data_IF_718306215459
#
_entry.id   IF_718306215459
#
_cell.length_a   1.000
_cell.length_b   1.000
_cell.length_c   1.000
_cell.angle_alpha   90.00
_cell.angle_beta   90.00
_cell.angle_gamma   90.00
#
_symmetry.space_group_name_H-M   'P 1'
#
loop_
_entity.id
_entity.type
_entity.pdbx_description
1 polymer ?
#
# COMPACT_ATOMS: atom_id res chain seq x y z
N UNK A 1 -26.58 -47.39 -21.53
CA UNK A 1 -27.03 -46.59 -20.50
C UNK A 1 -25.81 -46.62 -19.50
N UNK A 2 -25.41 -47.57 -19.61
CA UNK A 2 -24.04 -47.60 -18.58
C UNK A 2 -22.84 -46.23 -18.89
N UNK A 3 -22.26 -46.31 -19.95
CA UNK A 3 -21.76 -45.45 -20.51
C UNK A 3 -21.95 -44.07 -20.18
N UNK A 4 -22.76 -43.43 -20.11
CA UNK A 4 -23.89 -42.17 -19.99
C UNK A 4 -23.32 -41.76 -18.97
N UNK A 5 -24.08 -42.30 -17.77
CA UNK A 5 -23.72 -42.12 -16.23
C UNK A 5 -21.87 -41.63 -15.96
N UNK A 6 -21.31 -43.13 -16.24
CA UNK A 6 -19.38 -42.88 -16.37
C UNK A 6 -19.36 -41.06 -16.92
N UNK A 7 -19.58 -40.92 -17.88
CA UNK A 7 -19.09 -39.65 -18.43
C UNK A 7 -19.79 -38.42 -17.54
N UNK A 8 -21.08 -38.46 -16.89
CA UNK A 8 -21.75 -37.47 -16.23
C UNK A 8 -20.83 -37.63 -14.76
N UNK A 9 -20.63 -38.79 -14.25
CA UNK A 9 -19.85 -38.74 -13.06
C UNK A 9 -18.65 -38.36 -13.44
N UNK A 10 -18.17 -38.22 -14.51
CA UNK A 10 -16.52 -37.61 -14.42
C UNK A 10 -16.73 -36.32 -14.74
N UNK A 11 -17.67 -35.66 -15.41
CA UNK A 11 -17.62 -34.46 -15.60
C UNK A 11 -18.09 -33.41 -14.32
N UNK A 12 -18.53 -33.90 -13.45
CA UNK A 12 -18.70 -33.91 -11.97
C UNK A 12 -17.67 -33.72 -11.00
N UNK A 13 -16.73 -34.84 -11.33
CA UNK A 13 -15.58 -34.76 -10.44
C UNK A 13 -14.54 -33.41 -10.90
N UNK A 14 -14.65 -33.01 -11.84
CA UNK A 14 -13.46 -31.68 -12.30
C UNK A 14 -13.67 -30.90 -12.14
N UNK A 15 -15.26 -30.59 -11.98
CA UNK A 15 -15.94 -29.38 -11.41
C UNK A 15 -15.61 -29.07 -9.94
N UNK A 16 -14.49 -29.13 -9.25
CA UNK A 16 -14.01 -28.40 -8.16
C UNK A 16 -13.37 -27.08 -8.87
N UNK A 17 -14.23 -26.10 -8.68
CA UNK A 17 -13.62 -24.79 -9.00
C UNK A 17 -12.79 -24.68 -7.86
N UNK A 18 -11.68 -24.44 -8.81
CA UNK A 18 -10.41 -23.31 -7.88
C UNK A 18 -11.05 -22.44 -7.57
N UNK A 19 -11.49 -21.99 -6.28
CA UNK A 19 -11.64 -20.93 -5.83
C UNK A 19 -10.83 -20.01 -5.89
N UNK A 20 -10.25 -19.55 -6.61
CA UNK A 20 -9.09 -18.29 -7.02
C UNK A 20 -9.39 -17.46 -5.70
N UNK A 21 -8.77 -17.64 -4.50
CA UNK A 21 -9.38 -16.85 -3.43
C UNK A 21 -8.28 -15.12 -3.80
N UNK A 22 -9.16 -14.66 -3.89
CA UNK A 22 -9.12 -12.99 -4.46
C UNK A 22 -8.80 -13.09 -2.59
N UNK A 23 -7.97 -11.86 -2.27
CA UNK A 23 -7.92 -11.39 -0.80
C UNK A 23 -7.86 -9.52 -1.21
N UNK A 24 -8.53 -8.66 -0.67
CA UNK A 24 -8.54 -7.47 -0.64
C UNK A 24 -6.80 -7.28 0.00
N UNK A 25 -6.07 -6.48 -0.58
CA UNK A 25 -4.77 -6.39 0.07
C UNK A 25 -4.57 -5.14 1.09
N UNK A 26 -4.22 -5.22 2.00
CA UNK A 26 -4.23 -4.21 3.12
C UNK A 26 -3.49 -2.91 2.70
N UNK A 27 -3.78 -1.76 2.96
CA UNK A 27 -2.96 -0.52 3.08
C UNK A 27 -1.84 -0.80 4.16
N UNK A 28 -0.64 0.14 3.76
CA UNK A 28 1.01 -0.09 4.02
C UNK A 28 1.02 0.20 5.76
N UNK A 29 -0.35 0.87 6.10
CA UNK A 29 -0.29 1.35 7.74
C UNK A 29 -0.90 -0.02 8.20
N UNK A 30 -1.81 -0.97 7.68
CA UNK A 30 -2.30 -2.01 8.51
C UNK A 30 -1.41 -3.23 8.31
N UNK A 31 0.10 -3.62 7.25
CA UNK A 31 0.64 -4.11 7.25
C UNK A 31 1.79 -3.81 8.29
N UNK A 32 1.21 -2.66 8.91
CA UNK A 32 3.12 -1.90 9.86
C UNK A 32 2.49 -2.20 11.30
N UNK A 33 0.97 -2.20 11.94
CA UNK A 33 0.67 -1.86 12.48
C UNK A 33 0.62 -3.32 13.41
N UNK A 34 0.25 -4.23 12.28
CA UNK A 34 0.08 -6.08 12.35
C UNK A 34 1.54 -5.98 13.08
N UNK A 35 2.40 -5.62 11.88
CA UNK A 35 3.78 -6.77 12.18
C UNK A 35 4.57 -6.25 13.67
N UNK A 36 5.24 -7.30 14.31
CA UNK A 36 5.73 -7.44 15.58
C UNK A 36 6.99 -7.02 15.34
N UNK A 37 7.93 -7.19 14.49
CA UNK A 37 9.24 -6.73 14.30
C UNK A 37 9.42 -5.84 12.78
N UNK A 38 10.45 -5.24 12.76
CA UNK A 38 10.70 -4.71 10.95
C UNK A 38 12.45 -5.08 11.11
N UNK A 39 12.99 -6.08 9.88
CA UNK A 39 14.10 -6.65 10.10
C UNK A 39 15.07 -6.43 8.38
N UNK A 40 16.20 -6.17 8.54
CA UNK A 40 16.58 -6.57 7.26
C UNK A 40 17.64 -8.12 7.56
N UNK A 41 16.80 -8.65 6.91
CA UNK A 41 17.29 -10.47 6.33
C UNK A 41 17.60 -11.04 4.77
N UNK A 42 18.31 -11.32 5.13
CA UNK A 42 18.97 -12.68 4.10
C UNK A 42 17.82 -14.24 3.73
N UNK A 43 17.29 -14.11 2.39
CA UNK A 43 16.76 -15.06 2.44
C UNK A 43 18.21 -16.48 2.35
N UNK A 44 17.69 -17.37 2.63
CA UNK A 44 18.74 -19.16 3.00
C UNK A 44 18.00 -19.96 2.08
N UNK A 45 17.09 -20.42 2.22
CA UNK A 45 15.80 -20.95 1.16
C UNK A 45 14.58 -20.47 1.24
N UNK A 46 14.35 -20.69 -0.21
CA UNK A 46 12.53 -20.52 0.03
C UNK A 46 11.80 -21.62 -1.47
N UNK A 47 10.91 -22.09 -0.56
CA UNK A 47 9.85 -23.61 -0.61
C UNK A 47 8.78 -23.28 -0.56
N UNK A 48 7.82 -23.56 -1.73
CA UNK A 48 6.26 -22.67 -1.99
C UNK A 48 5.67 -23.61 -1.13
N UNK A 49 6.23 -24.47 -0.18
CA UNK A 49 5.39 -26.09 0.37
C UNK A 49 5.50 -25.32 2.25
N UNK A 50 6.75 -25.01 2.25
CA UNK A 50 7.42 -25.22 3.47
C UNK A 50 7.92 -23.26 3.96
N UNK A 51 7.62 -22.25 3.18
CA UNK A 51 8.15 -21.03 3.38
C UNK A 51 9.16 -20.69 3.33
N UNK A 52 9.83 -19.48 4.21
CA UNK A 52 10.97 -19.01 3.68
C UNK A 52 11.93 -19.45 5.39
N UNK A 53 13.19 -19.92 5.35
CA UNK A 53 14.42 -19.54 6.30
C UNK A 53 15.38 -18.44 5.79
N UNK A 54 15.07 -17.27 6.65
CA UNK A 54 15.73 -16.09 6.39
C UNK A 54 17.06 -15.84 7.51
N UNK A 55 18.21 -15.51 7.43
CA UNK A 55 19.16 -15.03 8.28
C UNK A 55 18.91 -13.45 8.91
N UNK A 56 18.40 -13.63 10.36
CA UNK A 56 18.59 -11.38 10.37
C UNK A 56 19.76 -11.24 10.00
N UNK A 57 20.13 -9.78 9.60
CA UNK A 57 21.47 -9.11 9.65
C UNK A 57 21.19 -7.95 10.44
N UNK A 58 19.89 -7.18 10.64
CA UNK A 58 19.81 -6.25 10.95
C UNK A 58 18.60 -6.43 11.87
N UNK A 59 17.90 -5.77 13.07
CA UNK A 59 16.60 -5.63 13.79
C UNK A 59 16.66 -4.10 13.37
N UNK A 60 15.81 -3.29 12.89
CA UNK A 60 14.86 -2.09 12.58
C UNK A 60 13.84 -1.92 13.79
N UNK A 61 12.88 -2.53 14.33
CA UNK A 61 12.25 -2.46 15.11
C UNK A 61 11.83 -3.74 16.06
N UNK A 62 11.00 -3.37 16.94
CA UNK A 62 10.64 -4.67 17.54
C UNK A 62 11.31 -6.22 18.23
N UNK A 63 12.52 -5.58 18.40
CA UNK A 63 13.48 -6.02 19.46
C UNK A 63 14.32 -6.92 19.24
N UNK A 64 15.16 -7.73 19.78
CA UNK A 64 15.70 -8.91 19.65
C UNK A 64 15.32 -10.16 18.75
N UNK A 65 15.85 -10.89 18.18
CA UNK A 65 14.96 -12.08 16.90
C UNK A 65 16.36 -13.40 16.95
N UNK A 66 15.82 -14.07 17.02
CA UNK A 66 17.11 -15.53 16.55
C UNK A 66 17.57 -15.15 15.30
N UNK A 67 18.83 -15.29 14.94
CA UNK A 67 19.90 -15.51 14.01
C UNK A 67 18.78 -15.93 12.83
N UNK A 68 17.76 -17.03 13.16
CA UNK A 68 17.73 -17.39 11.88
C UNK A 68 15.81 -17.36 11.97
N UNK A 69 15.14 -16.78 11.24
CA UNK A 69 13.70 -17.56 11.11
C UNK A 69 13.42 -18.41 10.57
N UNK A 70 12.11 -18.52 10.56
CA UNK A 70 11.23 -19.26 9.13
C UNK A 70 10.03 -19.07 9.20
N UNK A 71 9.67 -18.10 7.94
CA UNK A 71 8.73 -17.74 7.68
C UNK A 71 7.67 -18.00 6.82
N UNK A 72 6.23 -18.82 7.36
CA UNK A 72 5.46 -19.35 6.64
C UNK A 72 4.35 -18.53 6.18
N UNK A 73 3.73 -19.24 5.36
CA UNK A 73 2.82 -18.69 4.43
C UNK A 73 3.25 -17.59 3.04
N UNK A 74 4.22 -17.78 3.08
CA UNK A 74 4.36 -16.84 1.83
C UNK A 74 3.42 -17.05 0.70
N UNK A 75 3.45 -18.57 -0.10
CA UNK A 75 3.17 -18.92 -1.46
C UNK A 75 1.77 -19.71 -1.58
N UNK A 76 0.87 -19.41 0.00
CA UNK A 76 -0.17 -20.00 -0.24
C UNK A 76 -1.19 -19.39 -0.99
N UNK A 77 -0.91 -18.83 -1.72
CA UNK A 77 -1.99 -17.85 -2.41
C UNK A 77 -2.00 -17.78 -4.01
N UNK A 78 -3.20 -18.50 -4.48
CA UNK A 78 -3.87 -18.64 -5.89
C UNK A 78 -3.74 -17.31 -6.82
N UNK A 79 -3.72 -17.73 -7.66
CA UNK A 79 -3.68 -16.32 -9.13
C UNK A 79 -5.52 -16.51 -8.65
N UNK A 80 -5.14 -14.62 -9.10
CA UNK A 80 -6.89 -13.92 -9.21
C UNK A 80 -7.28 -14.27 -10.96
N UNK A 81 -8.59 -14.62 -10.55
CA UNK A 81 -8.83 -15.18 -12.20
C UNK A 81 -8.43 -14.31 -13.26
N UNK A 82 -8.90 -12.98 -13.16
CA UNK A 82 -8.51 -12.23 -14.12
C UNK A 82 -7.06 -12.41 -14.75
N UNK A 83 -6.51 -12.79 -14.31
CA UNK A 83 -4.37 -13.24 -15.01
C UNK A 83 -3.96 -14.62 -15.02
N UNK A 84 -4.93 -15.60 -16.05
CA UNK A 84 -4.68 -16.62 -16.33
C UNK A 84 -3.42 -16.95 -16.14
N UNK A 85 -2.65 -17.76 -16.26
CA UNK A 85 -1.46 -18.24 -16.73
C UNK A 85 -0.13 -17.77 -16.70
N UNK A 86 0.27 -16.21 -15.61
CA UNK A 86 1.46 -16.20 -15.86
C UNK A 86 1.79 -16.79 -13.80
N UNK A 87 2.97 -17.26 -14.09
CA UNK A 87 3.16 -17.49 -12.61
C UNK A 87 3.92 -16.07 -11.44
N UNK A 88 3.46 -16.05 -10.81
CA UNK A 88 3.66 -14.54 -9.59
C UNK A 88 5.57 -14.49 -9.85
N UNK A 89 6.35 -13.58 -10.44
CA UNK A 89 7.48 -13.08 -10.25
C UNK A 89 8.17 -13.34 -8.40
N UNK A 90 7.34 -13.94 -7.61
CA UNK A 90 7.65 -13.67 -6.46
C UNK A 90 8.54 -15.02 -5.67
N UNK A 91 9.36 -14.91 -6.78
CA UNK A 91 10.72 -15.82 -6.14
C UNK A 91 11.08 -14.99 -5.69
N UNK A 92 11.40 -15.22 -4.10
CA UNK A 92 12.88 -15.17 -3.26
C UNK A 92 13.69 -16.28 -3.52
N UNK A 93 14.72 -15.77 -4.54
CA UNK A 93 16.08 -16.60 -4.50
C UNK A 93 16.94 -16.52 -2.89
N UNK A 94 17.47 -17.71 -2.82
CA UNK A 94 18.01 -18.04 -2.00
C UNK A 94 19.73 -17.32 -1.28
N UNK A 95 19.64 -15.87 -1.82
CA UNK A 95 20.33 -14.67 -1.80
C UNK A 95 20.49 -13.15 -1.41
N UNK A 96 18.67 -13.46 -2.02
CA UNK A 96 17.77 -12.45 -1.95
C UNK A 96 17.58 -11.56 -0.66
N UNK A 97 18.33 -9.91 -0.29
CA UNK A 97 17.97 -9.19 1.25
C UNK A 97 16.89 -8.59 0.84
N UNK A 98 15.75 -8.87 1.97
CA UNK A 98 14.59 -8.25 2.40
C UNK A 98 14.15 -7.43 3.60
N UNK A 99 13.90 -6.57 3.76
CA UNK A 99 12.94 -6.28 4.71
C UNK A 99 12.11 -7.11 4.89
N UNK A 100 11.14 -7.13 5.98
CA UNK A 100 10.08 -8.21 6.33
C UNK A 100 9.74 -7.68 7.37
N UNK A 101 8.25 -7.13 7.19
CA UNK A 101 7.08 -7.16 8.29
C UNK A 101 6.18 -8.43 9.03
N UNK A 102 7.75 -8.51 10.48
CA UNK A 102 7.37 -9.85 10.64
C UNK A 102 6.20 -10.38 11.76
N UNK A 103 5.30 -11.33 11.56
CA UNK A 103 4.34 -11.61 13.06
C UNK A 103 4.59 -12.44 13.43
N UNK A 104 5.20 -12.56 14.97
CA UNK A 104 5.01 -13.96 15.53
C UNK A 104 3.80 -14.30 15.71
N UNK A 105 4.16 -16.22 15.26
CA UNK A 105 2.99 -17.21 15.38
C UNK A 105 2.79 -17.66 16.39
N UNK A 106 2.17 -18.02 17.48
CA UNK A 106 2.06 -18.97 18.53
C UNK A 106 2.70 -19.98 18.50
N UNK A 107 3.15 -20.76 17.48
CA UNK A 107 4.26 -21.82 17.03
C UNK A 107 5.50 -21.78 17.01
N UNK A 108 5.61 -20.55 17.43
CA UNK A 108 6.91 -19.73 17.13
C UNK A 108 8.04 -19.39 15.63
N UNK A 109 6.97 -19.59 15.14
CA UNK A 109 7.52 -19.27 13.61
C UNK A 109 6.90 -18.03 13.30
N UNK A 110 7.13 -16.98 11.96
CA UNK A 110 6.99 -16.52 11.76
C UNK A 110 5.68 -16.10 10.47
N UNK A 111 5.44 -15.06 10.77
CA UNK A 111 4.08 -15.02 9.09
C UNK A 111 4.46 -13.35 8.81
N UNK A 112 3.96 -13.15 7.48
CA UNK A 112 3.93 -11.66 6.94
C UNK A 112 2.67 -11.86 6.67
N UNK A 113 2.17 -9.97 6.68
CA UNK A 113 0.24 -9.94 6.47
C UNK A 113 0.62 -10.32 4.92
N UNK A 114 0.91 -9.89 3.89
CA UNK A 114 0.96 -10.59 2.24
C UNK A 114 1.76 -10.31 1.85
N UNK A 115 2.46 -11.44 0.46
CA UNK A 115 3.68 -11.62 0.02
C UNK A 115 4.27 -10.44 -0.76
N UNK A 116 3.23 -9.62 -0.88
CA UNK A 116 3.08 -8.70 -1.20
C UNK A 116 3.92 -6.75 -0.81
N UNK A 117 3.04 -6.73 0.31
CA UNK A 117 3.35 -5.98 0.95
C UNK A 117 3.87 -6.35 2.12
N UNK A 118 4.00 -7.10 2.75
CA UNK A 118 4.89 -7.44 3.96
C UNK A 118 6.20 -7.85 3.73
N UNK A 119 6.57 -7.10 2.67
CA UNK A 119 8.07 -7.77 2.55
C UNK A 119 8.88 -6.37 1.32
N UNK A 120 10.38 -6.14 1.46
CA UNK A 120 10.07 -4.99 0.51
C UNK A 120 11.91 -5.58 -0.20
N UNK A 121 12.08 -6.00 -1.26
CA UNK A 121 13.18 -6.43 -1.42
C UNK A 121 14.34 -5.34 -1.98
N UNK A 122 16.12 -5.69 -1.46
CA UNK A 122 16.96 -4.68 -1.66
C UNK A 122 17.54 -5.44 -3.29
N UNK A 123 18.12 -4.48 -4.02
CA UNK A 123 18.53 -4.40 -4.93
C UNK A 123 19.26 -3.76 -5.34
N UNK A 124 21.21 -3.87 -5.55
CA UNK A 124 21.58 -2.54 -5.98
C UNK A 124 21.93 -1.51 -5.05
N UNK A 125 21.75 -1.60 -3.76
CA UNK A 125 21.04 -0.59 -2.60
C UNK A 125 20.08 0.01 -2.94
N UNK A 126 19.29 -0.15 -3.69
CA UNK A 126 17.73 0.37 -3.71
C UNK A 126 16.61 -0.52 -3.27
N UNK A 127 15.76 0.05 -2.70
CA UNK A 127 14.91 -0.85 -2.16
C UNK A 127 13.11 -0.70 -2.88
N UNK A 128 12.69 -1.47 -3.43
CA UNK A 128 11.15 -1.97 -4.01
C UNK A 128 10.02 -1.54 -2.57
N UNK A 129 10.00 -0.20 -2.47
CA UNK A 129 9.40 -0.34 -1.10
C UNK A 129 7.99 -0.08 -1.40
N UNK A 130 6.77 -0.28 -0.57
CA UNK A 130 5.49 -0.13 -0.64
C UNK A 130 5.60 1.00 0.43
N UNK A 131 5.14 2.06 0.35
CA UNK A 131 4.41 3.36 1.21
C UNK A 131 3.41 3.07 1.54
N UNK A 132 2.16 2.81 0.53
CA UNK A 132 1.15 3.52 0.68
C UNK A 132 -0.24 1.92 0.36
N UNK A 133 0.04 1.61 -0.66
CA UNK A 133 -0.55 0.16 -1.33
C UNK A 133 -0.01 -0.47 -2.56
N UNK A 134 0.47 -2.19 -2.22
CA UNK A 134 0.57 -2.81 -3.81
C UNK A 134 0.55 -2.29 -4.62
N UNK A 135 -0.38 -1.90 -5.18
CA UNK A 135 -0.30 -1.10 -7.00
C UNK A 135 0.68 0.12 -7.45
N UNK A 136 1.15 0.49 -6.03
CA UNK A 136 2.50 1.31 -6.15
C UNK A 136 3.81 1.53 -5.45
N UNK A 137 4.63 0.73 -6.10
CA UNK A 137 6.32 0.12 -5.32
C UNK A 137 6.88 2.29 -5.58
N UNK A 138 7.49 2.67 -5.33
CA UNK A 138 8.57 3.15 -5.01
C UNK A 138 9.65 2.50 -5.11
N UNK A 139 10.84 2.72 -5.73
CA UNK A 139 12.68 2.64 -5.93
C UNK A 139 13.09 3.46 -5.15
N UNK A 140 13.34 3.18 -3.86
CA UNK A 140 13.88 4.50 -3.20
C UNK A 140 15.75 4.25 -2.62
N UNK A 141 16.54 5.02 -2.63
CA UNK A 141 17.48 4.29 -1.72
C UNK A 141 17.44 3.91 -0.47
N UNK A 142 18.01 2.62 -0.35
CA UNK A 142 18.28 2.07 0.94
C UNK A 142 17.89 2.65 2.40
N UNK A 143 19.03 3.75 2.30
CA UNK A 143 18.99 5.01 3.70
C UNK A 143 17.83 5.92 3.56
N UNK A 144 17.22 5.57 2.66
CA UNK A 144 15.99 6.63 3.02
C UNK A 144 14.70 5.47 3.03
N UNK A 145 14.91 4.27 2.51
CA UNK A 145 13.46 3.15 3.25
C UNK A 145 13.69 3.07 4.70
N UNK A 146 14.78 2.89 5.26
CA UNK A 146 15.56 2.86 6.81
C UNK A 146 15.06 3.75 7.38
N UNK A 147 15.13 5.11 6.93
CA UNK A 147 14.85 6.35 8.11
C UNK A 147 13.61 6.35 7.87
N UNK A 148 12.98 6.50 6.69
CA UNK A 148 11.48 6.43 7.05
C UNK A 148 10.65 5.33 7.39
N UNK A 149 10.86 4.39 7.23
CA UNK A 149 10.16 3.11 7.37
C UNK A 149 10.40 2.45 9.20
N UNK A 150 11.52 2.86 9.19
CA UNK A 150 11.86 2.57 10.58
C UNK A 150 10.75 3.36 11.68
N UNK A 151 11.31 4.87 11.17
CA UNK A 151 9.98 5.96 11.76
C UNK A 151 8.63 5.77 11.94
N UNK A 152 8.09 5.34 10.75
CA UNK A 152 6.77 4.36 10.94
C UNK A 152 6.61 3.53 11.54
N UNK A 153 7.38 2.33 11.65
CA UNK A 153 7.52 1.65 12.06
C UNK A 153 7.35 1.90 13.95
N UNK A 154 7.80 2.77 14.66
CA UNK A 154 8.12 2.95 15.71
C UNK A 154 6.99 3.93 16.29
N UNK A 155 6.91 4.67 15.28
CA UNK A 155 5.27 5.83 15.30
C UNK A 155 4.11 4.78 15.94
N UNK A 156 3.93 4.18 14.54
CA UNK A 156 2.50 3.31 15.00
C UNK A 156 3.08 2.07 16.31
N UNK A 157 3.35 2.13 16.70
CA UNK A 157 4.24 1.16 18.09
C UNK A 157 4.24 1.90 19.15
N UNK A 158 4.18 3.31 19.02
CA UNK A 158 4.29 4.20 20.35
C UNK A 158 5.83 4.72 20.80
N UNK A 159 6.52 4.40 19.82
CA UNK A 159 8.22 4.66 19.82
C UNK A 159 8.66 5.96 19.71
N UNK A 160 9.62 6.14 20.55
CA UNK A 160 10.03 7.64 19.70
C UNK A 160 11.19 7.07 18.80
N UNK A 161 11.23 8.30 17.87
CA UNK A 161 11.71 8.09 16.39
C UNK A 161 13.13 9.31 15.81
N UNK A 162 13.77 8.82 15.16
CA UNK A 162 14.71 10.40 14.53
C UNK A 162 13.96 11.08 13.54
N UNK A 163 13.59 12.36 14.26
CA UNK A 163 13.16 13.16 12.72
C UNK A 163 13.54 13.78 11.63
N UNK A 164 15.04 13.91 12.55
CA UNK A 164 16.10 14.99 11.59
C UNK A 164 16.59 14.49 9.95
N UNK A 165 16.29 13.07 10.15
CA UNK A 165 16.45 12.71 8.54
C UNK A 165 15.34 12.55 7.92
N UNK A 166 14.23 12.17 8.39
CA UNK A 166 12.79 12.80 8.38
C UNK A 166 12.40 13.77 7.50
N UNK A 167 12.68 15.13 7.97
CA UNK A 167 12.88 16.44 7.90
C UNK A 167 13.74 16.71 6.81
N UNK A 168 14.56 16.29 6.25
CA UNK A 168 15.53 16.63 5.63
C UNK A 168 15.16 15.86 4.41
N UNK A 169 14.76 14.65 4.44
CA UNK A 169 14.09 14.23 2.97
C UNK A 169 13.11 14.74 2.49
N UNK A 170 11.56 15.41 3.62
CA UNK A 170 10.60 15.73 2.97
C UNK A 170 11.13 17.29 2.37
N UNK A 171 12.18 17.90 3.29
CA UNK A 171 12.35 19.78 2.66
C UNK A 171 13.42 19.40 1.34
N UNK A 172 14.00 17.93 0.95
CA UNK A 172 14.43 18.20 -0.21
C UNK A 172 13.74 17.80 -1.39
N UNK A 173 12.84 17.12 -1.47
CA UNK A 173 12.26 15.90 -2.17
C UNK A 173 11.11 16.85 -2.38
N UNK A 174 10.60 17.72 -1.75
CA UNK A 174 8.92 18.66 -1.55
C UNK A 174 9.53 20.07 -2.08
N UNK A 175 10.78 20.63 -1.82
CA UNK A 175 11.27 21.47 -2.57
C UNK A 175 11.19 22.00 -4.06
N UNK A 176 10.98 20.56 -4.53
CA UNK A 176 10.86 20.38 -6.40
C UNK A 176 9.33 20.51 -6.26
N UNK A 177 9.23 20.82 -7.61
CA UNK A 177 7.72 20.65 -8.90
C UNK A 177 7.93 19.53 -8.65
N UNK A 178 6.51 19.10 -8.50
CA UNK A 178 5.74 17.68 -9.05
C UNK A 178 6.49 16.95 -9.88
N UNK A 179 6.97 15.83 -9.72
CA UNK A 179 7.96 15.29 -10.83
C UNK A 179 6.79 13.88 -11.46
N UNK A 180 7.49 14.06 -13.04
CA UNK A 180 6.50 12.70 -13.40
C UNK A 180 7.40 11.28 -13.27
N UNK A 181 6.34 10.08 -13.48
CA UNK A 181 6.88 8.86 -13.76
C UNK A 181 7.96 8.71 -15.07
N UNK A 182 8.65 9.19 -15.47
CA UNK A 182 9.83 9.37 -16.95
C UNK A 182 10.76 9.16 -16.33
N UNK A 183 11.46 8.88 -17.59
CA UNK A 183 12.61 8.24 -17.78
C UNK A 183 13.94 9.80 -16.54
N UNK A 184 13.32 10.74 -16.97
CA UNK A 184 14.15 11.80 -16.43
C UNK A 184 13.87 12.40 -14.92
N UNK A 185 12.07 12.18 -14.42
CA UNK A 185 11.62 12.51 -13.10
C UNK A 185 11.55 11.50 -12.32
N UNK A 186 11.95 10.13 -12.55
CA UNK A 186 11.48 9.09 -12.19
C UNK A 186 11.95 8.79 -10.40
N UNK A 187 13.20 9.15 -10.37
CA UNK A 187 14.26 9.00 -8.68
C UNK A 187 13.10 9.90 -7.78
N UNK A 188 13.44 11.47 -8.52
CA UNK A 188 12.49 12.87 -8.04
C UNK A 188 10.89 12.13 -7.57
N UNK A 189 10.19 11.70 -8.78
CA UNK A 189 9.25 11.05 -8.64
C UNK A 189 8.49 10.17 -6.78
N UNK A 190 9.32 8.89 -7.18
CA UNK A 190 9.78 8.45 -5.89
C UNK A 190 10.04 8.94 -4.87
N UNK A 191 11.33 9.91 -4.60
CA UNK A 191 11.60 10.34 -3.17
C UNK A 191 10.28 11.42 -2.81
N UNK A 192 9.72 11.90 -3.54
CA UNK A 192 8.44 12.44 -3.60
C UNK A 192 7.04 11.57 -2.99
N UNK A 193 6.68 10.87 -3.52
CA UNK A 193 5.72 9.63 -3.28
C UNK A 193 6.22 9.30 -1.58
N UNK A 194 7.51 8.87 -0.99
CA UNK A 194 8.17 8.52 -0.23
C UNK A 194 8.05 9.69 1.09
N UNK A 195 8.35 10.88 0.91
CA UNK A 195 8.46 11.81 1.74
C UNK A 195 6.50 12.41 2.09
N UNK A 196 5.33 12.17 0.88
CA UNK A 196 4.47 12.68 0.94
C UNK A 196 3.84 11.33 2.01
N UNK A 197 4.14 9.99 1.76
CA UNK A 197 3.36 8.96 2.27
C UNK A 197 4.08 9.28 3.69
N UNK A 198 5.46 9.09 4.47
CA UNK A 198 5.85 9.56 5.39
C UNK A 198 5.41 11.08 6.10
N UNK A 199 5.20 12.01 5.60
CA UNK A 199 4.44 12.81 6.06
C UNK A 199 2.54 12.09 6.71
N UNK A 200 1.95 11.07 6.18
CA UNK A 200 1.01 10.96 6.45
C UNK A 200 0.70 9.93 7.38
N UNK A 201 1.99 8.94 7.08
CA UNK A 201 2.07 7.72 8.46
C UNK A 201 2.25 8.38 9.45
N UNK A 202 3.42 9.55 9.70
CA UNK A 202 3.74 10.20 10.96
C UNK A 202 3.09 11.52 11.50
N UNK A 203 1.96 11.71 10.39
CA UNK A 203 1.01 13.01 11.08
C UNK A 203 1.52 14.22 11.16
N UNK A 204 2.81 14.52 10.64
CA UNK A 204 3.24 15.80 10.11
C UNK A 204 2.89 16.70 9.55
N UNK A 205 2.26 17.90 10.62
CA UNK A 205 1.57 19.13 10.08
C UNK A 205 2.42 20.24 10.04
N UNK A 206 3.73 20.17 10.10
CA UNK A 206 4.13 21.10 9.75
C UNK A 206 5.13 21.13 8.05
N UNK A 207 4.57 20.36 7.49
CA UNK A 207 5.00 20.32 5.89
C UNK A 207 3.75 20.72 4.88
N UNK A 208 2.63 21.32 5.26
CA UNK A 208 1.13 21.50 4.79
C UNK A 208 1.66 22.16 3.50
N UNK A 209 2.14 23.46 3.22
CA UNK A 209 2.34 24.28 2.34
C UNK A 209 3.37 23.47 1.38
N UNK A 210 4.08 22.69 1.64
CA UNK A 210 4.75 21.84 0.14
C UNK A 210 3.97 20.57 0.35
N UNK A 211 3.18 20.25 0.59
CA UNK A 211 2.07 19.74 -0.13
C UNK A 211 1.09 19.67 -1.00
N UNK A 212 0.75 20.93 -0.83
CA UNK A 212 0.07 21.47 -1.63
C UNK A 212 -0.07 21.50 -3.25
N UNK A 213 1.15 21.80 -3.68
CA UNK A 213 2.08 21.88 -5.10
C UNK A 213 0.94 20.26 -5.96
N UNK A 214 1.47 19.25 -5.30
CA UNK A 214 1.12 17.52 -5.36
C UNK A 214 -0.65 17.65 -5.33
N UNK A 215 -1.11 17.85 -4.24
CA UNK A 215 -2.52 17.86 -4.53
C UNK A 215 -3.05 18.89 -5.60
N UNK A 216 -3.14 19.92 -5.74
CA UNK A 216 -2.94 20.79 -7.13
C UNK A 216 -2.61 20.16 -8.63
N UNK A 217 -2.06 18.92 -8.85
CA UNK A 217 -1.38 18.61 -10.18
C UNK A 217 -2.06 17.23 -10.58
N UNK A 218 -3.53 17.61 -11.03
CA UNK A 218 -4.19 16.69 -11.63
C UNK A 218 -3.87 15.83 -13.05
N UNK A 219 -2.23 15.98 -13.31
CA UNK A 219 -2.21 15.32 -13.85
C UNK A 219 -1.06 14.50 -13.73
N UNK A 220 -0.98 14.19 -12.35
CA UNK A 220 -0.28 13.27 -11.67
C UNK A 220 -0.75 12.81 -10.79
N UNK A 221 -1.51 11.74 -10.75
CA UNK A 221 -2.14 11.33 -9.96
C UNK A 221 -2.06 10.89 -8.68
N UNK A 222 -0.74 9.89 -8.80
CA UNK A 222 -0.30 9.14 -7.90
C UNK A 222 0.17 10.30 -7.02
N UNK A 223 1.00 11.12 -7.01
CA UNK A 223 1.35 12.50 -6.26
C UNK A 223 0.22 13.32 -5.31
N UNK A 224 -1.20 13.25 -6.42
CA UNK A 224 -2.29 13.56 -5.57
C UNK A 224 -3.16 12.99 -4.71
N UNK A 225 -2.86 11.54 -4.85
CA UNK A 225 -3.31 10.40 -4.14
C UNK A 225 -2.38 10.67 -2.38
N UNK A 226 -1.12 10.90 -2.80
CA UNK A 226 -0.09 10.44 -1.47
C UNK A 226 -0.42 12.25 -1.24
N UNK A 227 -0.66 13.23 -1.59
CA UNK A 227 -0.96 14.63 -1.27
C UNK A 227 -2.40 14.54 -0.33
N UNK A 228 -3.86 13.88 -0.68
CA UNK A 228 -4.63 13.64 -0.20
C UNK A 228 -4.67 13.24 1.33
N UNK A 229 -3.78 12.39 1.02
CA UNK A 229 -3.78 11.45 2.50
C UNK A 229 -2.75 12.00 3.35
N UNK A 230 -1.74 12.55 2.95
CA UNK A 230 -0.62 13.56 3.97
C UNK A 230 -1.53 14.79 4.64
N UNK A 231 -2.88 15.24 3.99
CA UNK A 231 -3.32 16.42 4.59
C UNK A 231 -4.11 15.91 5.98
N UNK A 232 -4.56 14.60 5.88
CA UNK A 232 -5.08 13.76 6.98
C UNK A 232 -5.01 14.05 8.42
N UNK A 233 -3.82 14.74 8.62
CA UNK A 233 -3.15 15.20 9.82
C UNK A 233 -3.65 17.11 10.56
N UNK A 234 -4.13 17.25 9.02
CA UNK A 234 -4.63 18.58 9.16
C UNK A 234 -5.96 19.04 8.84
N UNK A 235 -7.23 19.15 9.70
CA UNK A 235 -8.21 19.43 9.31
C UNK A 235 -8.51 21.04 9.31
N UNK A 236 -8.22 21.21 8.61
CA UNK A 236 -8.61 23.01 8.55
C UNK A 236 -9.58 23.19 7.21
N UNK A 237 -10.55 24.37 7.83
CA UNK A 237 -11.51 24.95 6.50
C UNK A 237 -10.83 25.15 5.74
N UNK A 238 -9.53 25.15 5.32
CA UNK A 238 -8.86 25.02 3.54
C UNK A 238 -8.58 23.69 2.84
N UNK A 239 -8.30 23.26 3.92
CA UNK A 239 -8.17 21.76 3.36
C UNK A 239 -9.72 20.80 3.37
N UNK A 240 -10.55 20.69 3.91
CA UNK A 240 -12.00 20.82 3.36
C UNK A 240 -11.90 20.99 1.80
N UNK A 241 -11.89 22.53 1.72
CA UNK A 241 -11.82 23.15 0.40
C UNK A 241 -11.39 22.45 -0.63
N UNK A 242 -9.84 22.07 -0.78
CA UNK A 242 -8.88 22.10 -1.72
C UNK A 242 -9.45 20.54 -2.41
N UNK A 243 -9.62 19.17 -1.13
CA UNK A 243 -10.43 18.17 -0.90
C UNK A 243 -11.30 18.27 -1.99
N UNK A 244 -12.57 19.23 -1.76
CA UNK A 244 -13.86 19.54 -2.77
C UNK A 244 -13.40 19.72 -3.90
N UNK A 245 -12.17 20.48 -4.23
CA UNK A 245 -11.76 20.99 -5.56
C UNK A 245 -11.41 19.59 -5.98
N UNK A 246 -10.66 18.72 -5.37
CA UNK A 246 -10.82 17.08 -6.22
C UNK A 246 -11.81 16.74 -6.43
N UNK A 247 -12.40 16.35 -5.66
CA UNK A 247 -13.65 15.66 -6.26
C UNK A 247 -14.89 16.57 -7.47
N UNK A 248 -14.63 17.71 -7.11
CA UNK A 248 -15.22 18.67 -8.70
C UNK A 248 -14.58 18.65 -9.22
N UNK A 249 -13.61 18.48 -9.66
CA UNK A 249 -12.33 18.25 -10.42
C UNK A 249 -12.13 17.40 -12.02
N UNK A 250 -12.78 18.03 -13.13
CA UNK A 250 -12.94 16.79 -14.50
C UNK A 250 -12.09 16.26 -14.86
N UNK A 251 -10.36 16.64 -14.64
CA UNK A 251 -9.28 16.04 -14.77
C UNK A 251 -8.58 14.83 -13.51
N UNK A 252 -8.88 15.10 -12.49
CA UNK A 252 -8.45 14.39 -11.22
C UNK A 252 -9.31 12.80 -11.42
N UNK A 253 -8.68 11.55 -11.12
CA UNK A 253 -9.21 10.33 -11.59
C UNK A 253 -9.70 9.86 -10.40
N UNK A 254 -10.72 9.09 -10.47
CA UNK A 254 -11.79 8.57 -9.72
C UNK A 254 -10.93 7.81 -8.05
N UNK A 255 -9.53 7.39 -8.44
CA UNK A 255 -9.44 6.86 -7.36
C UNK A 255 -8.84 8.29 -6.87
N UNK A 256 -8.49 8.90 -6.58
CA UNK A 256 -7.78 10.32 -5.95
C UNK A 256 -9.01 10.90 -5.83
N UNK A 257 -10.38 11.01 -6.00
CA UNK A 257 -11.04 11.43 -5.79
C UNK A 257 -11.99 10.78 -3.93
N UNK A 258 -11.65 9.26 -4.33
CA UNK A 258 -11.91 8.35 -3.19
C UNK A 258 -11.43 8.51 -2.34
N UNK A 259 -9.97 8.90 -2.69
CA UNK A 259 -9.10 8.80 -1.77
C UNK A 259 -9.14 10.27 -0.95
N UNK A 260 -9.30 11.48 -0.88
CA UNK A 260 -9.84 13.03 -0.81
C UNK A 260 -11.11 12.89 0.24
N UNK A 261 -11.97 12.05 -0.26
CA UNK A 261 -13.21 11.19 0.78
C UNK A 261 -12.86 10.16 1.43
N UNK A 262 -11.95 9.70 1.37
CA UNK A 262 -11.60 9.13 2.70
C UNK A 262 -10.46 10.08 3.57
N UNK A 263 -10.50 11.11 3.31
CA UNK A 263 -9.35 12.16 4.62
C UNK A 263 -10.66 12.95 4.84
N UNK A 264 -11.51 13.06 3.79
CA UNK A 264 -13.09 14.04 4.49
C UNK A 264 -13.50 12.85 5.28
N UNK A 265 -13.71 11.87 5.19
CA UNK A 265 -14.15 11.45 6.39
C UNK A 265 -13.73 11.24 8.24
N UNK A 266 -12.25 11.21 7.68
CA UNK A 266 -11.34 11.37 9.00
C UNK A 266 -12.12 12.75 9.68
N UNK A 267 -12.32 13.91 8.86
CA UNK A 267 -12.13 15.36 9.63
C UNK A 267 -13.61 15.21 9.68
N UNK A 268 -14.67 14.76 9.68
CA UNK A 268 -16.34 14.21 9.90
C UNK A 268 -16.85 15.75 9.69
N UNK A 269 -16.85 16.50 8.29
CA UNK A 269 -17.16 17.94 7.84
C UNK A 269 -18.85 18.14 7.91
N UNK A 270 -19.55 17.75 8.99
CA UNK A 270 -20.91 17.58 9.21
C UNK A 270 -21.47 19.21 8.50
N UNK A 271 -20.74 20.10 8.61
CA UNK A 271 -20.96 21.84 7.53
C UNK A 271 -21.06 21.49 6.76
N UNK A 272 -20.00 20.52 5.90
CA UNK A 272 -20.62 19.93 4.25
C UNK A 272 -21.46 19.49 4.04
N UNK A 273 -22.09 18.63 4.43
CA UNK A 273 -23.20 17.23 4.19
C UNK A 273 -23.91 17.76 3.19
N UNK A 274 -24.90 18.96 3.27
CA UNK A 274 -25.42 19.21 2.20
C UNK A 274 -24.77 19.62 0.76
N UNK A 275 -23.38 20.18 0.77
CA UNK A 275 -22.32 19.90 -0.22
C UNK A 275 -22.44 18.77 -0.90
N UNK A 276 -22.11 17.60 0.05
CA UNK A 276 -21.22 16.16 -0.50
C UNK A 276 -22.63 15.67 -0.72
N UNK A 277 -23.85 15.84 -0.64
CA UNK A 277 -24.90 15.11 -0.49
C UNK A 277 -25.46 15.30 -2.05
N UNK A 278 -25.13 16.23 -2.17
CA UNK A 278 -25.10 17.00 -3.89
C UNK A 278 -24.62 16.19 -4.58
N UNK A 279 -23.05 16.50 -4.69
CA UNK A 279 -21.80 16.18 -5.38
C UNK A 279 -21.92 14.23 -5.52
N UNK A 280 -23.03 13.82 -4.50
CA UNK A 280 -23.02 12.05 -4.52
C UNK A 280 -24.43 11.94 -5.50
N UNK A 281 -25.20 12.69 -6.00
CA UNK A 281 -25.95 12.27 -7.03
C UNK A 281 -25.25 12.44 -8.47
N UNK A 282 -24.51 12.81 -8.49
CA UNK A 282 -23.77 13.05 -9.99
C UNK A 282 -22.75 12.35 -10.05
N UNK A 283 -22.35 11.95 -9.14
CA UNK A 283 -20.80 11.60 -8.81
C UNK A 283 -20.53 10.51 -9.86
N UNK A 284 -19.51 9.80 -10.03
CA UNK A 284 -18.91 8.27 -10.86
C UNK A 284 -19.30 7.37 -10.25
N UNK A 285 -19.93 6.14 -10.79
CA UNK A 285 -20.34 4.55 -10.91
C UNK A 285 -19.19 3.86 -11.15
N UNK A 286 -18.62 4.29 -11.87
CA UNK A 286 -16.94 3.68 -12.54
C UNK A 286 -16.75 3.07 -11.49
N UNK A 287 -16.55 1.90 -11.81
CA UNK A 287 -15.47 0.28 -11.03
C UNK A 287 -14.27 0.91 -10.46
N UNK A 288 -13.82 1.28 -9.73
CA UNK A 288 -12.27 1.78 -10.17
C UNK A 288 -11.24 0.20 -9.07
N UNK A 289 -11.43 -0.81 -9.63
CA UNK A 289 -10.89 -2.23 -9.44
C UNK A 289 -9.27 -2.12 -9.85
N UNK A 290 -8.64 -2.47 -8.98
CA UNK A 290 -6.74 -3.08 -9.51
C UNK A 290 -6.72 -4.37 -9.45
N UNK A 291 -7.42 -4.72 -10.70
CA UNK A 291 -7.12 -6.46 -11.33
C UNK A 291 -5.91 -6.56 -12.00
N UNK A 292 -5.09 -7.44 -11.51
CA UNK A 292 -3.41 -7.87 -12.19
C UNK A 292 -2.40 -6.99 -11.51
N UNK A 293 -2.38 -6.87 -9.94
CA UNK A 293 -1.28 -5.82 -9.48
C UNK A 293 -0.55 -6.43 -10.68
N UNK A 294 0.92 -5.13 -11.10
CA UNK A 294 1.98 -5.47 -11.94
C UNK A 294 2.89 -6.25 -10.63
N UNK A 295 2.22 -5.93 -9.70
CA UNK A 295 3.68 -6.87 -8.79
C UNK A 295 3.02 -8.44 -7.98
N UNK A 296 1.68 -8.16 -7.92
CA UNK A 296 1.66 -9.97 -8.23
C UNK A 296 -0.28 -10.01 -8.55
N UNK A 297 0.15 -10.60 -9.56
CA UNK A 297 -1.27 -10.52 -10.23
C UNK A 297 -2.55 -11.42 -9.83
N UNK A 298 -2.37 -11.99 -8.81
CA UNK A 298 -3.10 -12.97 -7.61
C UNK A 298 -3.80 -11.75 -6.92
N UNK A 299 -3.42 -10.20 -6.72
CA UNK A 299 -4.07 -9.40 -5.89
C UNK A 299 -5.63 -8.21 -6.72
N UNK A 300 -6.45 -8.87 -6.49
CA UNK A 300 -7.64 -8.15 -6.70
C UNK A 300 -8.28 -6.95 -5.63
N UNK A 301 -7.82 -5.93 -5.63
CA UNK A 301 -8.49 -4.85 -4.71
C UNK A 301 -9.36 -4.41 -5.27
N UNK A 302 -10.35 -4.43 -4.73
CA UNK A 302 -11.51 -3.28 -4.78
C UNK A 302 -11.54 -1.95 -4.13
N UNK A 303 -11.95 -0.71 -5.26
CA UNK A 303 -11.77 0.35 -4.30
C UNK A 303 -13.20 1.01 -4.88
N UNK A 304 -14.12 1.06 -3.79
CA UNK A 304 -15.43 1.80 -3.80
C UNK A 304 -15.44 2.87 -4.51
N UNK A 305 -16.55 2.74 -5.51
CA UNK A 305 -16.93 4.21 -6.42
C UNK A 305 -17.06 5.52 -5.94
N UNK A 306 -16.65 6.22 -6.37
CA UNK A 306 -17.18 7.94 -5.91
C UNK A 306 -18.30 8.11 -4.93
N UNK A 307 -19.55 7.54 -5.84
CA UNK A 307 -20.96 7.24 -5.08
C UNK A 307 -21.01 6.97 -4.33
N UNK A 308 -20.22 5.46 -3.94
CA UNK A 308 -20.72 4.73 -2.90
C UNK A 308 -19.69 5.30 -1.75
N UNK A 309 -18.38 5.95 -2.07
CA UNK A 309 -17.79 6.95 -0.96
C UNK A 309 -17.79 7.92 -0.51
N UNK A 310 -19.10 8.47 -1.61
CA UNK A 310 -19.33 9.80 -0.53
C UNK A 310 -20.92 9.63 -0.14
N UNK A 311 -21.53 8.27 -0.72
CA UNK A 311 -22.85 8.21 0.05
C UNK A 311 -22.38 7.21 1.19
N UNK A 312 -21.61 7.02 1.70
CA UNK A 312 -20.92 6.21 2.75
C UNK A 312 -20.65 7.69 3.79
N UNK A 313 -19.77 8.65 3.38
CA UNK A 313 -19.43 9.85 3.97
C UNK A 313 -20.88 10.32 4.65
N UNK A 314 -21.65 10.78 3.49
CA UNK A 314 -22.89 11.74 4.37
C UNK A 314 -23.64 11.13 5.03
N UNK A 315 -23.67 9.55 4.71
CA UNK A 315 -25.03 8.60 5.99
C UNK A 315 -24.17 8.95 7.35
N UNK A 316 -22.77 8.93 7.69
CA UNK A 316 -21.77 9.09 8.51
C UNK A 316 -21.88 10.23 9.20
N UNK A 317 -22.35 11.49 8.91
CA UNK A 317 -22.56 13.16 9.01
C UNK A 317 -23.79 13.20 9.40
#
# INVERSE_FOLDING_TARGET
MRLSVLLFLLLTAVGRLAHATSWDEPWQETVVKKADYLVLARVTTADARKGIKATILRSLGGGALPDTVKINGFYSLQLCSSSPGEEPAYELGGTDSCYFFLQKKPSGDYAITTPTTGFARVKTGQVAATYRHSYHQALVPQAVYESTMTAIFQHYHGQEYNLAPITALINSALALAPAHLDAAGRSTFFLQHAALETIYHLGLTTHYEAVLPFLRDTTNFHAQVSAARALTATPTPEDKQLLIKVLTSKTSRDLAKVVAIKTLTTYRPAELKPQLAALAQTASEEHNGFGGNIMDPRICTQVPTVKEALTTLVSGL
#
